data_IF_646102171780
#
_entry.id   IF_646102171780
#
_cell.length_a   1.000
_cell.length_b   1.000
_cell.length_c   1.000
_cell.angle_alpha   90.00
_cell.angle_beta   90.00
_cell.angle_gamma   90.00
#
_symmetry.space_group_name_H-M   'P 1'
#
loop_
_entity.id
_entity.type
_entity.pdbx_description
1 polymer ?
#
# COMPACT_ATOMS: atom_id res chain seq x y z
N UNK A 1 5.64 -25.38 73.72
CA UNK A 1 6.24 -25.61 72.96
C UNK A 1 5.94 -25.02 71.75
N UNK A 2 6.31 -23.55 71.57
CA UNK A 2 6.68 -22.55 70.29
C UNK A 2 7.68 -21.72 70.52
N UNK A 3 9.07 -22.01 70.08
CA UNK A 3 9.86 -21.49 70.41
C UNK A 3 9.89 -20.22 69.20
N UNK A 4 10.06 -19.38 69.89
CA UNK A 4 10.79 -17.42 69.25
C UNK A 4 11.97 -17.54 68.74
N UNK A 5 12.04 -17.28 67.35
CA UNK A 5 13.68 -17.41 66.71
C UNK A 5 13.31 -16.31 65.98
N UNK A 6 14.82 -15.65 66.56
CA UNK A 6 14.89 -13.86 66.70
C UNK A 6 16.60 -14.64 65.14
N UNK A 7 15.99 -13.80 63.81
CA UNK A 7 16.91 -14.07 62.63
C UNK A 7 18.26 -12.78 63.17
N UNK A 8 19.26 -12.84 63.42
CA UNK A 8 20.27 -11.67 63.21
C UNK A 8 20.87 -11.88 61.91
N UNK A 9 21.21 -10.63 61.45
CA UNK A 9 22.37 -10.47 60.15
C UNK A 9 23.74 -10.74 60.28
N UNK A 10 24.26 -11.19 59.56
CA UNK A 10 25.68 -10.88 59.43
C UNK A 10 25.59 -10.85 58.05
N UNK A 11 27.10 -9.49 57.44
CA UNK A 11 27.23 -9.34 56.59
C UNK A 11 28.74 -9.85 56.05
N UNK A 12 28.77 -10.87 54.95
CA UNK A 12 30.37 -10.76 54.53
C UNK A 12 30.85 -10.72 53.29
N UNK A 13 31.04 -9.95 52.82
CA UNK A 13 32.24 -10.27 51.88
C UNK A 13 32.30 -10.79 50.08
N UNK A 14 31.87 -9.58 49.25
CA UNK A 14 31.93 -10.33 47.51
C UNK A 14 32.68 -9.09 47.04
N UNK A 15 33.59 -8.93 47.14
CA UNK A 15 34.70 -8.01 46.40
C UNK A 15 35.84 -8.78 45.44
N UNK A 16 35.29 -10.04 45.20
CA UNK A 16 36.29 -10.98 44.37
C UNK A 16 36.58 -11.89 43.33
N UNK A 17 34.95 -11.56 43.00
CA UNK A 17 33.82 -12.35 41.42
C UNK A 17 33.70 -10.89 40.76
N UNK A 18 34.08 -9.88 40.71
CA UNK A 18 33.57 -9.30 39.94
C UNK A 18 34.74 -9.12 38.52
N UNK A 19 36.03 -8.99 39.04
CA UNK A 19 37.14 -8.97 37.83
C UNK A 19 37.25 -9.79 37.67
N UNK A 20 36.85 -11.48 37.69
CA UNK A 20 36.74 -12.68 36.87
C UNK A 20 35.70 -12.47 35.65
N UNK A 21 34.80 -12.15 35.84
CA UNK A 21 33.40 -11.78 35.25
C UNK A 21 34.25 -10.86 33.67
N UNK A 22 34.16 -9.39 34.46
CA UNK A 22 34.73 -8.33 33.57
C UNK A 22 35.74 -8.98 32.50
N UNK A 23 36.89 -9.64 33.25
CA UNK A 23 38.02 -10.32 32.32
C UNK A 23 37.25 -11.28 31.14
N UNK A 24 36.53 -11.79 31.66
CA UNK A 24 35.51 -12.43 30.24
C UNK A 24 35.36 -12.06 29.85
N UNK A 25 34.58 -10.76 30.07
CA UNK A 25 33.72 -10.26 28.80
C UNK A 25 34.39 -9.41 27.78
N UNK A 26 35.94 -8.99 28.49
CA UNK A 26 36.55 -8.28 27.66
C UNK A 26 37.50 -8.83 26.86
N UNK A 27 37.60 -10.45 27.06
CA UNK A 27 38.30 -11.24 26.11
C UNK A 27 37.44 -11.67 25.24
N UNK A 28 36.15 -12.04 25.51
CA UNK A 28 35.53 -12.21 24.44
C UNK A 28 34.81 -11.36 23.57
N UNK A 29 35.30 -9.79 23.86
CA UNK A 29 34.67 -8.52 23.33
C UNK A 29 35.88 -8.34 22.07
N UNK A 30 36.88 -8.74 22.54
CA UNK A 30 38.49 -8.73 21.90
C UNK A 30 38.24 -9.72 20.23
N UNK A 31 37.79 -10.90 21.05
CA UNK A 31 37.86 -11.96 19.93
C UNK A 31 36.88 -11.65 18.88
N UNK A 32 35.50 -10.96 19.44
CA UNK A 32 34.60 -10.83 18.58
C UNK A 32 35.30 -9.92 17.56
N UNK A 33 36.00 -8.33 17.77
CA UNK A 33 36.43 -7.87 17.43
C UNK A 33 38.14 -8.00 16.28
N UNK A 34 38.39 -9.04 16.51
CA UNK A 34 39.60 -9.84 15.82
C UNK A 34 38.66 -10.13 14.85
N UNK A 35 37.57 -11.46 14.58
CA UNK A 35 36.86 -12.03 13.85
C UNK A 35 36.20 -10.99 13.06
N UNK A 36 35.71 -10.12 13.28
CA UNK A 36 35.55 -8.87 12.56
C UNK A 36 36.50 -8.16 11.44
N UNK A 37 37.15 -8.02 12.65
CA UNK A 37 38.21 -7.64 11.23
C UNK A 37 38.91 -8.50 10.12
N UNK A 38 39.35 -10.06 11.02
CA UNK A 38 39.60 -11.06 9.68
C UNK A 38 38.07 -10.75 8.71
N UNK A 39 37.06 -11.20 9.24
CA UNK A 39 36.12 -11.18 8.17
C UNK A 39 35.66 -10.05 7.05
N UNK A 40 36.38 -8.73 7.29
CA UNK A 40 35.77 -7.48 6.65
C UNK A 40 37.43 -7.19 5.56
N UNK A 41 38.13 -7.62 6.32
CA UNK A 41 39.61 -7.69 5.67
C UNK A 41 39.63 -8.54 4.46
N UNK A 42 39.27 -9.76 4.50
CA UNK A 42 39.19 -10.38 3.05
C UNK A 42 37.87 -9.85 2.05
N UNK A 43 36.91 -8.93 2.77
CA UNK A 43 35.39 -8.69 1.88
C UNK A 43 35.91 -7.43 1.35
N UNK A 44 36.92 -6.69 0.91
CA UNK A 44 37.83 -5.19 0.74
C UNK A 44 39.03 -5.66 -0.51
N UNK A 45 38.73 -6.74 -1.39
CA UNK A 45 39.61 -7.07 -2.62
C UNK A 45 39.64 -5.92 -3.34
N UNK A 46 39.75 -4.53 -3.65
CA UNK A 46 39.94 -3.66 -4.45
C UNK A 46 40.63 -4.02 -5.84
N UNK A 47 39.75 -4.21 -6.84
CA UNK A 47 40.79 -4.38 -7.61
C UNK A 47 41.29 -3.17 -8.41
N UNK A 48 42.10 -2.93 -9.44
CA UNK A 48 42.61 -1.74 -9.23
C UNK A 48 42.46 -1.43 -11.09
N UNK A 49 41.43 -0.99 -11.03
CA UNK A 49 40.79 -0.13 -12.70
C UNK A 49 42.11 0.67 -12.85
N UNK A 50 42.63 0.25 -13.85
CA UNK A 50 43.98 0.70 -14.74
C UNK A 50 43.17 1.91 -15.52
N UNK A 51 43.53 3.42 -15.22
CA UNK A 51 43.08 4.47 -15.61
C UNK A 51 43.58 4.64 -16.89
N UNK A 52 43.77 4.22 -18.13
CA UNK A 52 44.44 4.65 -19.77
C UNK A 52 43.93 5.53 -20.08
N UNK A 53 44.30 7.01 -20.17
CA UNK A 53 44.10 8.09 -20.49
C UNK A 53 44.27 7.72 -22.12
N UNK A 54 42.91 8.27 -22.88
CA UNK A 54 42.43 8.54 -24.21
C UNK A 54 41.94 9.62 -24.47
N UNK A 55 42.70 10.53 -25.20
CA UNK A 55 42.91 11.55 -25.99
C UNK A 55 41.13 12.00 -26.91
N UNK A 56 41.00 13.30 -26.82
CA UNK A 56 39.75 13.93 -27.37
C UNK A 56 40.10 13.72 -29.34
N UNK A 57 39.08 13.42 -29.45
CA UNK A 57 38.92 14.37 -31.17
C UNK A 57 37.90 14.73 -31.35
N UNK A 58 37.32 15.87 -31.97
CA UNK A 58 36.60 17.24 -32.35
C UNK A 58 35.22 16.49 -32.82
N UNK A 59 34.26 17.59 -32.79
CA UNK A 59 33.05 17.28 -33.42
C UNK A 59 32.94 17.97 -34.96
N UNK A 60 32.55 16.80 -35.46
CA UNK A 60 32.04 16.98 -37.20
C UNK A 60 30.50 16.92 -37.33
N UNK A 61 29.65 16.95 -37.39
CA UNK A 61 28.11 17.43 -37.46
C UNK A 61 28.03 16.37 -38.94
N UNK A 62 27.02 15.83 -38.63
CA UNK A 62 26.20 14.83 -39.78
C UNK A 62 25.24 14.71 -39.49
N UNK A 63 23.95 15.40 -40.68
CA UNK A 63 22.69 15.64 -40.34
C UNK A 63 22.64 14.16 -41.27
N UNK A 64 20.98 13.42 -40.55
CA UNK A 64 20.07 13.19 -41.09
C UNK A 64 19.49 11.59 -42.01
N UNK A 65 18.99 10.87 -42.39
CA UNK A 65 17.55 11.10 -42.34
C UNK A 65 16.44 10.17 -41.49
N UNK A 66 15.42 10.34 -41.37
CA UNK A 66 14.24 9.92 -40.51
C UNK A 66 13.90 8.22 -41.22
N UNK A 67 13.97 8.05 -40.12
CA UNK A 67 12.48 6.47 -40.67
C UNK A 67 11.65 6.60 -39.73
N UNK A 68 10.01 6.60 -40.53
CA UNK A 68 9.02 6.26 -41.30
C UNK A 68 8.47 5.87 -39.81
N UNK A 69 7.40 6.65 -39.45
CA UNK A 69 5.97 6.00 -38.33
C UNK A 69 6.04 4.75 -39.02
N UNK A 70 5.26 3.43 -38.78
CA UNK A 70 4.64 2.44 -39.28
C UNK A 70 3.26 2.42 -38.42
N UNK A 71 2.49 3.09 -39.16
CA UNK A 71 1.32 3.33 -38.62
C UNK A 71 0.94 1.94 -38.20
N UNK A 72 -0.43 1.79 -37.62
CA UNK A 72 -1.59 0.91 -37.26
C UNK A 72 -2.13 0.16 -38.47
N UNK A 73 -2.07 -1.17 -38.52
CA UNK A 73 -2.97 -1.99 -39.37
C UNK A 73 -2.68 -3.94 -38.56
N UNK A 74 -3.05 -4.28 -37.97
CA UNK A 74 -4.06 -5.34 -38.28
C UNK A 74 -4.80 -5.96 -36.73
N UNK A 75 -5.89 -5.17 -36.88
CA UNK A 75 -6.80 -5.22 -36.13
C UNK A 75 -8.20 -5.58 -37.12
N UNK A 76 -8.05 -6.28 -37.88
CA UNK A 76 -9.49 -6.72 -38.68
C UNK A 76 -9.15 -8.39 -39.07
N UNK A 77 -10.11 -9.12 -38.24
CA UNK A 77 -10.47 -10.17 -39.49
C UNK A 77 -12.25 -10.53 -38.53
N UNK A 78 -13.33 -10.20 -39.18
CA UNK A 78 -14.23 -11.26 -38.90
C UNK A 78 -14.46 -10.73 -37.84
N UNK A 79 -15.92 -9.55 -38.20
CA UNK A 79 -17.20 -9.29 -37.66
C UNK A 79 -18.37 -10.67 -38.07
N UNK A 80 -19.10 -10.98 -37.52
CA UNK A 80 -20.47 -11.10 -37.64
C UNK A 80 -21.16 -11.92 -36.23
N UNK A 81 -22.50 -11.21 -35.62
CA UNK A 81 -23.56 -11.77 -35.14
C UNK A 81 -23.01 -12.39 -33.25
N UNK A 82 -22.62 -11.94 -32.69
CA UNK A 82 -22.97 -12.27 -31.53
C UNK A 82 -23.56 -10.62 -30.78
N UNK A 83 -24.80 -10.60 -30.69
CA UNK A 83 -25.31 -9.65 -29.61
C UNK A 83 -23.82 -9.86 -28.66
N UNK A 84 -23.29 -9.44 -28.54
CA UNK A 84 -21.67 -9.24 -27.47
C UNK A 84 -22.59 -9.23 -26.48
N UNK A 85 -23.06 -10.37 -25.38
CA UNK A 85 -23.84 -10.68 -23.85
C UNK A 85 -22.61 -9.88 -23.40
N UNK A 86 -23.10 -8.85 -22.62
CA UNK A 86 -22.35 -7.48 -21.70
C UNK A 86 -21.46 -8.86 -21.18
N UNK A 87 -20.30 -9.09 -20.95
CA UNK A 87 -19.75 -10.39 -19.84
C UNK A 87 -19.93 -9.35 -18.44
N UNK A 88 -20.60 -9.88 -17.91
CA UNK A 88 -21.51 -9.27 -16.47
C UNK A 88 -19.71 -10.22 -15.96
N UNK A 89 -18.45 -9.07 -15.25
CA UNK A 89 -17.29 -9.14 -14.60
C UNK A 89 -17.65 -9.89 -13.51
N UNK A 90 -18.53 -9.62 -12.78
CA UNK A 90 -19.05 -9.69 -11.14
C UNK A 90 -19.46 -10.91 -10.76
N UNK A 91 -20.14 -11.63 -12.09
CA UNK A 91 -20.92 -12.99 -12.04
C UNK A 91 -19.77 -14.14 -12.12
N UNK A 92 -19.45 -14.92 -11.28
CA UNK A 92 -18.77 -16.13 -11.91
C UNK A 92 -18.27 -16.45 -10.54
N UNK A 93 -16.58 -17.44 -10.54
CA UNK A 93 -16.47 -18.59 -9.74
C UNK A 93 -14.90 -18.21 -9.30
N UNK A 94 -15.01 -18.33 -8.56
CA UNK A 94 -13.28 -18.72 -8.09
C UNK A 94 -13.01 -20.11 -8.43
N UNK A 95 -11.68 -20.35 -9.18
CA UNK A 95 -11.37 -21.26 -10.05
C UNK A 95 -9.77 -21.25 -9.48
N UNK A 96 -9.42 -22.69 -9.21
CA UNK A 96 -7.83 -23.09 -9.21
C UNK A 96 -7.16 -22.37 -10.70
N UNK A 97 -5.70 -21.92 -9.68
CA UNK A 97 -4.95 -20.89 -10.77
C UNK A 97 -3.56 -21.74 -10.59
N UNK A 98 -2.97 -22.84 -11.62
CA UNK A 98 -1.82 -23.03 -11.38
C UNK A 98 -0.77 -22.73 -11.83
N UNK A 99 -0.89 -21.38 -12.41
CA UNK A 99 0.32 -20.39 -12.93
C UNK A 99 0.81 -19.28 -11.37
N UNK A 100 -0.22 -19.60 -10.42
CA UNK A 100 0.09 -18.98 -9.33
C UNK A 100 -0.01 -17.58 -8.93
N UNK A 101 0.76 -16.78 -7.77
CA UNK A 101 0.07 -15.31 -7.61
C UNK A 101 1.21 -14.73 -8.47
N UNK A 102 0.84 -13.47 -9.16
CA UNK A 102 1.76 -12.58 -10.02
C UNK A 102 2.71 -12.33 -9.28
N UNK A 103 2.87 -12.00 -7.80
CA UNK A 103 4.01 -11.76 -6.85
C UNK A 103 4.13 -12.32 -5.46
N UNK A 104 5.27 -12.45 -5.13
CA UNK A 104 5.43 -13.03 -3.38
C UNK A 104 5.91 -11.96 -3.00
N UNK A 105 5.83 -12.70 -1.61
CA UNK A 105 6.60 -11.77 -0.83
C UNK A 105 8.34 -11.60 -0.88
N UNK A 106 8.91 -12.31 -1.87
CA UNK A 106 10.36 -12.79 -2.24
C UNK A 106 10.34 -11.24 -3.45
N UNK A 107 9.14 -11.55 -3.96
CA UNK A 107 9.29 -10.55 -5.85
C UNK A 107 8.54 -8.94 -5.34
N UNK A 108 8.09 -8.83 -4.62
CA UNK A 108 7.43 -7.65 -3.86
C UNK A 108 8.14 -7.05 -2.85
N UNK A 109 8.73 -6.04 -2.81
CA UNK A 109 9.36 -5.33 -1.29
C UNK A 109 8.17 -4.05 -0.71
N UNK A 110 7.11 -3.92 -1.66
CA UNK A 110 6.22 -2.85 -1.13
C UNK A 110 5.13 -3.61 -0.18
N UNK A 111 5.23 -5.08 -0.03
CA UNK A 111 4.09 -5.77 0.95
C UNK A 111 4.51 -5.16 2.60
N UNK A 112 3.92 -4.18 3.09
CA UNK A 112 3.77 -3.65 4.43
C UNK A 112 3.72 -4.81 5.11
N UNK A 113 4.30 -4.84 6.45
CA UNK A 113 4.60 -5.70 7.41
C UNK A 113 3.00 -6.19 8.42
N UNK A 114 2.13 -5.61 8.15
CA UNK A 114 0.38 -5.81 8.66
C UNK A 114 -0.19 -7.44 7.75
N UNK A 115 0.45 -7.04 6.19
CA UNK A 115 -0.32 -7.84 5.31
C UNK A 115 0.66 -9.01 4.29
N UNK A 116 1.81 -9.43 5.09
CA UNK A 116 2.71 -10.06 4.59
C UNK A 116 2.44 -11.63 5.86
N UNK A 117 1.15 -12.10 5.11
CA UNK A 117 1.05 -13.26 5.86
C UNK A 117 2.26 -14.64 6.07
N UNK A 118 2.57 -14.81 4.43
CA UNK A 118 3.92 -15.36 4.56
C UNK A 118 4.81 -14.99 5.93
N UNK A 119 5.54 -13.71 5.66
CA UNK A 119 6.48 -13.60 6.75
C UNK A 119 5.59 -13.62 8.20
N UNK A 120 4.53 -13.41 8.49
CA UNK A 120 4.43 -13.25 9.85
C UNK A 120 3.61 -14.96 10.32
N UNK A 121 4.20 -15.80 9.42
CA UNK A 121 3.93 -17.02 10.33
C UNK A 121 2.96 -17.86 9.42
N UNK A 122 2.19 -17.42 8.68
CA UNK A 122 0.84 -18.13 7.96
C UNK A 122 0.87 -19.34 7.43
N UNK A 123 0.98 -20.30 7.62
CA UNK A 123 2.00 -21.67 7.67
C UNK A 123 0.86 -22.37 5.89
N UNK A 124 -0.34 -22.29 5.20
CA UNK A 124 -0.91 -22.15 4.23
C UNK A 124 -0.81 -21.50 2.84
N UNK A 125 -0.38 -21.80 1.82
CA UNK A 125 -0.50 -20.52 1.17
C UNK A 125 -1.49 -21.18 -0.07
N UNK A 126 -2.22 -22.08 -0.04
CA UNK A 126 -3.39 -22.48 -1.72
C UNK A 126 -4.34 -21.49 -1.45
N UNK A 127 -4.01 -19.84 -0.66
CA UNK A 127 -5.39 -19.06 -1.12
C UNK A 127 -4.57 -18.11 -1.93
N UNK A 128 -3.30 -18.80 -2.52
CA UNK A 128 -2.55 -17.51 -3.48
C UNK A 128 -2.90 -18.01 -5.10
N UNK A 129 -3.63 -19.49 -4.52
CA UNK A 129 -3.79 -20.34 -6.45
C UNK A 129 -5.14 -20.19 -6.34
N UNK A 130 -6.02 -18.94 -6.68
CA UNK A 130 -7.17 -18.98 -7.10
C UNK A 130 -6.84 -17.76 -8.18
N UNK A 131 -7.97 -18.05 -9.04
CA UNK A 131 -8.04 -16.78 -9.92
C UNK A 131 -9.88 -16.58 -9.99
N UNK A 132 -10.22 -15.45 -10.36
CA UNK A 132 -11.64 -15.23 -10.50
C UNK A 132 -11.97 -15.50 -11.92
N UNK A 133 -12.72 -16.20 -12.26
CA UNK A 133 -13.59 -16.53 -14.02
C UNK A 133 -15.00 -15.66 -13.70
N UNK A 134 -15.45 -15.49 -14.67
CA UNK A 134 -16.89 -14.82 -15.00
C UNK A 134 -17.11 -15.97 -15.60
N UNK A 135 -18.54 -15.81 -15.58
CA UNK A 135 -19.61 -17.14 -16.07
C UNK A 135 -19.39 -17.22 -18.31
N UNK A 136 -19.71 -15.72 -18.33
CA UNK A 136 -19.79 -15.44 -19.27
C UNK A 136 -18.40 -15.30 -20.26
N UNK A 137 -17.53 -14.97 -20.33
CA UNK A 137 -16.28 -14.70 -20.56
C UNK A 137 -14.44 -14.74 -19.89
N UNK A 138 -13.57 -15.14 -20.72
CA UNK A 138 -12.41 -15.19 -20.19
C UNK A 138 -11.76 -13.96 -19.51
N UNK A 139 -11.51 -13.23 -18.05
CA UNK A 139 -10.13 -12.80 -18.15
C UNK A 139 -9.02 -12.93 -18.29
N UNK A 140 -8.24 -11.89 -19.28
CA UNK A 140 -6.67 -12.00 -19.25
C UNK A 140 -6.23 -12.70 -18.31
N UNK A 141 -4.84 -12.49 -18.29
CA UNK A 141 -4.07 -12.55 -17.52
C UNK A 141 -3.85 -10.90 -16.76
N UNK A 142 -2.92 -10.30 -15.92
CA UNK A 142 -2.93 -8.91 -15.98
C UNK A 142 -1.44 -8.59 -16.83
N UNK A 143 -1.35 -7.90 -18.03
CA UNK A 143 -0.58 -7.75 -18.00
C UNK A 143 0.39 -6.47 -17.90
N UNK A 144 1.40 -6.41 -16.98
CA UNK A 144 1.96 -5.11 -15.80
C UNK A 144 2.61 -4.35 -17.56
N UNK A 145 3.14 -4.82 -17.97
CA UNK A 145 3.88 -3.87 -19.67
C UNK A 145 3.27 -2.99 -20.20
N UNK A 146 1.97 -3.61 -20.70
CA UNK A 146 0.99 -3.09 -21.39
C UNK A 146 0.10 -2.11 -20.30
N UNK A 147 0.32 -2.18 -19.55
CA UNK A 147 -0.64 -1.48 -18.54
C UNK A 147 0.07 -0.42 -18.53
N UNK A 148 1.39 -0.14 -17.98
CA UNK A 148 2.83 0.40 -18.32
C UNK A 148 2.46 1.76 -18.82
N UNK A 149 2.63 0.79 -20.53
CA UNK A 149 2.45 1.58 -21.94
C UNK A 149 1.10 2.35 -21.94
N UNK A 150 0.10 1.95 -21.74
CA UNK A 150 -1.41 2.51 -21.45
C UNK A 150 -1.52 3.63 -20.78
N UNK A 151 -0.81 3.61 -19.46
CA UNK A 151 -0.86 4.54 -18.62
C UNK A 151 0.06 5.51 -18.38
N UNK A 152 1.22 5.46 -19.65
CA UNK A 152 1.92 6.78 -19.89
C UNK A 152 1.54 8.21 -20.21
N UNK A 153 2.12 9.31 -19.52
CA UNK A 153 1.78 10.42 -19.29
C UNK A 153 0.19 10.60 -18.24
N UNK A 154 0.10 9.64 -17.95
CA UNK A 154 -1.50 9.90 -17.19
C UNK A 154 -1.42 9.71 -15.66
N UNK A 155 -2.21 10.10 -14.32
CA UNK A 155 -2.40 10.05 -13.37
C UNK A 155 -3.71 8.92 -12.67
N UNK A 156 -3.19 8.22 -11.74
CA UNK A 156 -4.56 7.29 -11.44
C UNK A 156 -4.61 7.18 -9.97
N UNK A 157 -5.75 7.88 -9.67
CA UNK A 157 -5.75 7.80 -7.97
C UNK A 157 -6.52 6.60 -7.35
N UNK A 158 -6.34 6.07 -6.19
CA UNK A 158 -7.52 5.11 -5.24
C UNK A 158 -8.36 6.16 -4.38
N UNK A 159 -9.26 6.73 -4.29
CA UNK A 159 -9.62 7.09 -3.02
C UNK A 159 -10.67 6.66 -2.06
N UNK A 160 -10.54 6.23 -1.10
CA UNK A 160 -11.06 5.59 -0.02
C UNK A 160 -10.59 5.46 1.33
N UNK A 161 -10.31 3.88 1.89
CA UNK A 161 -9.75 4.16 3.22
C UNK A 161 -9.04 2.40 3.13
N UNK A 162 -8.25 2.13 4.04
CA UNK A 162 -6.99 1.18 3.78
C UNK A 162 -7.07 0.12 2.62
N UNK A 163 -8.80 -0.45 2.44
CA UNK A 163 -8.82 -1.23 1.22
C UNK A 163 -8.47 -1.15 0.29
N UNK A 164 -8.71 0.73 -0.27
CA UNK A 164 -8.03 0.79 -1.47
C UNK A 164 -6.45 1.21 -1.44
N UNK A 165 -6.29 1.13 -0.19
CA UNK A 165 -4.56 1.19 0.36
C UNK A 165 -3.98 -0.12 -0.40
N UNK A 166 -4.55 -1.22 0.10
CA UNK A 166 -4.31 -2.62 -0.25
C UNK A 166 -4.29 -2.91 -1.82
N UNK A 167 -5.45 -2.81 -2.60
CA UNK A 167 -5.23 -2.18 -3.95
C UNK A 167 -4.38 -1.33 -4.60
N UNK A 168 -3.74 -0.50 -3.96
CA UNK A 168 -2.76 0.43 -4.65
C UNK A 168 -1.17 -0.62 -4.47
N UNK A 169 -1.32 -1.32 -3.17
CA UNK A 169 0.20 -2.02 -2.89
C UNK A 169 0.20 -3.23 -3.55
N UNK A 170 -1.32 -4.12 -3.93
CA UNK A 170 -1.58 -4.95 -5.11
C UNK A 170 -0.73 -4.73 -5.95
N UNK A 171 -1.30 -3.31 -6.89
CA UNK A 171 -0.63 -2.97 -8.18
C UNK A 171 0.65 -2.78 -8.05
N UNK A 172 1.17 -2.02 -7.23
CA UNK A 172 2.94 -1.54 -7.02
C UNK A 172 3.61 -3.27 -7.17
N UNK A 173 3.08 -4.17 -6.80
CA UNK A 173 3.62 -5.55 -6.56
C UNK A 173 3.63 -5.90 -8.10
N UNK A 174 2.56 -5.81 -9.01
CA UNK A 174 2.69 -6.61 -10.04
C UNK A 174 3.16 -5.35 -10.69
N UNK A 175 3.58 -4.00 -10.79
CA UNK A 175 3.62 -3.41 -11.74
C UNK A 175 5.41 -3.45 -11.65
N UNK A 176 5.98 -3.63 -10.51
CA UNK A 176 7.48 -3.66 -9.93
C UNK A 176 8.27 -5.01 -10.83
N UNK A 177 7.49 -5.76 -11.82
CA UNK A 177 7.87 -6.29 -12.47
C UNK A 177 8.16 -6.10 -13.36
N UNK A 178 8.07 -4.57 -13.99
CA UNK A 178 8.31 -3.86 -15.53
C UNK A 178 9.12 -2.83 -14.69
N UNK A 179 9.16 -1.76 -13.74
CA UNK A 179 9.35 -1.00 -13.29
C UNK A 179 8.89 -0.54 -11.89
N UNK A 180 10.09 -0.39 -11.02
CA UNK A 180 9.91 0.02 -9.81
C UNK A 180 9.48 1.54 -9.59
N UNK A 181 8.58 1.45 -8.88
CA UNK A 181 7.58 3.24 -8.55
C UNK A 181 8.76 4.07 -7.75
N UNK A 182 8.91 5.26 -7.95
CA UNK A 182 9.44 6.30 -6.48
C UNK A 182 8.17 7.00 -5.94
N UNK A 183 8.42 6.41 -4.42
CA UNK A 183 7.22 7.89 -3.68
C UNK A 183 7.97 8.42 -3.70
N UNK A 184 7.08 9.98 -4.22
CA UNK A 184 7.34 11.15 -4.50
C UNK A 184 6.45 12.06 -3.54
N UNK A 185 5.69 11.29 -3.20
CA UNK A 185 4.85 12.16 -1.77
C UNK A 185 4.06 11.37 -0.70
N UNK A 186 4.13 11.60 0.42
CA UNK A 186 3.50 11.17 1.25
C UNK A 186 2.44 12.40 2.54
N UNK A 187 1.51 11.54 2.46
CA UNK A 187 0.99 12.85 4.00
C UNK A 187 1.83 12.65 5.12
N UNK A 188 1.66 13.67 6.19
CA UNK A 188 2.78 13.56 7.85
C UNK A 188 1.91 12.37 8.35
N UNK A 189 0.54 10.90 8.36
CA UNK A 189 0.53 10.16 8.75
C UNK A 189 0.81 8.79 7.88
N UNK A 190 1.28 9.26 6.31
CA UNK A 190 1.54 8.46 5.52
C UNK A 190 0.43 7.33 4.92
N UNK A 191 -1.29 7.95 5.49
CA UNK A 191 -1.75 7.92 4.95
C UNK A 191 -2.42 7.64 3.25
N UNK A 192 -2.01 9.01 2.77
CA UNK A 192 -2.05 9.18 1.17
C UNK A 192 -0.79 9.42 0.51
N UNK A 193 -0.52 8.86 -0.24
CA UNK A 193 0.91 8.57 -0.88
C UNK A 193 0.73 8.71 -2.79
N UNK A 194 1.66 9.13 -3.51
CA UNK A 194 2.07 9.48 -5.00
C UNK A 194 3.37 8.59 -5.29
N UNK A 195 3.28 7.43 -6.02
CA UNK A 195 4.31 7.33 -6.36
C UNK A 195 4.61 7.62 -7.94
N UNK A 196 5.77 7.54 -8.77
CA UNK A 196 5.96 7.66 -9.60
C UNK A 196 6.76 6.95 -10.79
N UNK A 197 6.29 6.58 -11.97
CA UNK A 197 6.81 5.43 -12.73
C UNK A 197 7.96 6.29 -13.67
N UNK A 198 9.26 6.38 -13.55
CA UNK A 198 9.59 7.52 -14.25
C UNK A 198 10.29 6.97 -15.83
N UNK A 199 10.08 5.66 -16.63
CA UNK A 199 9.67 5.44 -17.99
C UNK A 199 8.51 5.86 -18.40
N UNK A 200 7.55 5.92 -17.58
CA UNK A 200 6.42 6.01 -18.27
C UNK A 200 5.58 7.11 -18.09
N UNK A 201 6.64 8.19 -17.12
CA UNK A 201 5.81 9.14 -16.90
C UNK A 201 4.56 9.16 -15.81
N UNK A 202 3.98 7.62 -15.27
CA UNK A 202 2.65 7.66 -15.03
C UNK A 202 2.54 7.71 -13.30
N UNK A 203 1.75 8.28 -12.95
CA UNK A 203 1.44 8.40 -11.36
C UNK A 203 0.38 7.74 -10.73
N UNK A 204 0.63 6.86 -9.91
CA UNK A 204 -0.27 5.98 -9.05
C UNK A 204 -0.21 6.53 -7.55
N UNK A 205 -1.87 6.91 -7.60
CA UNK A 205 -2.18 7.66 -6.24
C UNK A 205 -2.93 6.95 -5.04
N UNK A 206 -3.09 7.02 -3.71
CA UNK A 206 -3.54 7.09 -3.00
C UNK A 206 -4.01 8.31 -1.93
N UNK A 207 -5.33 8.52 -2.13
CA UNK A 207 -5.93 9.46 -1.83
C UNK A 207 -6.99 9.33 -0.31
N UNK A 208 -6.33 9.25 0.78
CA UNK A 208 -7.16 8.76 2.52
C UNK A 208 -8.33 9.67 2.30
N UNK A 209 -9.18 8.95 1.99
CA UNK A 209 -11.01 9.29 2.50
C UNK A 209 -11.62 7.95 2.80
N UNK A 210 -11.61 7.63 3.80
CA UNK A 210 -12.32 6.61 4.53
C UNK A 210 -14.00 6.67 4.37
N UNK A 211 -14.27 7.72 4.47
CA UNK A 211 -15.77 7.80 4.27
C UNK A 211 -16.64 8.58 3.26
N UNK A 212 -15.46 9.35 1.96
CA UNK A 212 -15.53 9.82 1.20
C UNK A 212 -16.25 11.16 1.40
N UNK A 213 -16.76 11.68 3.03
CA UNK A 213 -17.62 12.65 3.11
C UNK A 213 -16.27 13.31 3.95
N UNK A 214 -16.60 14.55 4.78
CA UNK A 214 -15.86 15.15 5.70
C UNK A 214 -15.73 14.40 6.43
N UNK A 215 -14.86 13.65 7.47
CA UNK A 215 -14.95 13.25 8.73
C UNK A 215 -13.53 13.49 9.60
N UNK A 216 -13.74 14.01 10.82
CA UNK A 216 -13.02 14.03 12.17
C UNK A 216 -12.60 12.38 12.62
N UNK A 217 -11.53 12.17 12.43
CA UNK A 217 -10.97 11.16 12.67
C UNK A 217 -10.01 11.17 13.88
N UNK A 218 -10.46 10.25 15.28
CA UNK A 218 -9.60 10.47 16.46
C UNK A 218 -8.68 9.54 16.48
N UNK A 219 -8.35 8.59 15.70
CA UNK A 219 -7.31 7.25 15.71
C UNK A 219 -6.13 7.76 15.56
N UNK A 220 -4.98 7.26 16.32
CA UNK A 220 -3.94 7.41 15.82
C UNK A 220 -2.94 6.21 15.22
N UNK A 221 -1.78 6.19 14.92
CA UNK A 221 -1.31 5.37 13.89
C UNK A 221 -1.56 3.39 14.40
N UNK A 222 -1.74 3.43 15.74
CA UNK A 222 -1.96 2.19 16.23
C UNK A 222 -3.31 1.61 15.98
N UNK A 223 -4.11 2.85 15.80
CA UNK A 223 -5.94 2.26 15.58
C UNK A 223 -6.77 2.52 16.72
N UNK A 224 -5.87 3.14 17.83
CA UNK A 224 -6.94 3.64 19.15
C UNK A 224 -7.14 5.29 18.72
N UNK A 225 -8.55 4.80 19.17
CA UNK A 225 -9.73 5.94 19.33
C UNK A 225 -9.71 6.59 20.28
N UNK A 226 -9.32 7.92 20.42
CA UNK A 226 -9.40 9.09 21.55
C UNK A 226 -10.70 9.46 21.95
N UNK A 227 -11.54 9.22 20.65
CA UNK A 227 -13.22 9.73 20.39
C UNK A 227 -13.53 8.96 19.76
N UNK A 228 -14.94 9.49 19.13
CA UNK A 228 -16.17 9.02 18.51
C UNK A 228 -16.01 9.78 17.37
N UNK A 229 -16.11 9.06 15.82
CA UNK A 229 -15.79 9.80 14.82
C UNK A 229 -16.91 10.52 14.76
N UNK A 230 -16.76 12.02 13.76
CA UNK A 230 -17.53 13.32 13.63
C UNK A 230 -17.70 12.89 12.09
N UNK A 231 -18.89 12.59 11.33
CA UNK A 231 -18.86 12.30 10.07
C UNK A 231 -20.09 13.25 9.68
N UNK A 232 -19.41 14.05 8.75
CA UNK A 232 -20.43 15.21 8.12
C UNK A 232 -21.26 14.80 6.64
N UNK A 233 -22.42 14.57 6.95
CA UNK A 233 -23.24 13.40 5.61
C UNK A 233 -23.44 14.58 4.41
N UNK A 234 -23.38 15.81 4.64
CA UNK A 234 -23.45 16.76 3.56
C UNK A 234 -22.51 17.50 3.35
N UNK A 235 -20.76 17.17 3.65
CA UNK A 235 -19.76 17.71 3.04
C UNK A 235 -19.03 16.80 2.48
N UNK A 236 -18.53 16.88 1.82
CA UNK A 236 -17.78 16.18 0.73
C UNK A 236 -16.31 16.23 0.82
N UNK A 237 -15.35 15.76 1.08
CA UNK A 237 -13.91 15.09 1.76
C UNK A 237 -12.94 16.20 0.70
N UNK A 238 -12.27 17.61 1.46
CA UNK A 238 -11.46 18.33 0.04
C UNK A 238 -10.28 17.86 0.28
N UNK A 239 -10.03 16.76 0.71
CA UNK A 239 -8.66 15.86 0.60
C UNK A 239 -8.80 15.34 -0.98
N UNK A 240 -9.77 15.12 -1.28
CA UNK A 240 -9.76 14.18 -2.86
C UNK A 240 -10.61 15.20 -3.68
N UNK A 241 -11.37 16.10 -3.33
CA UNK A 241 -12.05 17.08 -3.99
C UNK A 241 -11.80 18.21 -4.30
N UNK A 242 -10.35 18.72 -4.35
CA UNK A 242 -9.29 19.62 -4.36
C UNK A 242 -8.13 19.36 -5.16
N UNK A 243 -8.21 18.24 -5.94
CA UNK A 243 -7.33 17.54 -6.49
C UNK A 243 -8.07 16.88 -7.59
N UNK A 244 -9.49 16.39 -7.63
CA UNK A 244 -10.26 15.59 -8.83
C UNK A 244 -9.71 15.35 -10.08
N UNK A 245 -9.81 16.58 -10.79
CA UNK A 245 -9.08 17.46 -11.79
C UNK A 245 -7.88 16.96 -12.23
N UNK A 246 -7.32 16.57 -11.29
CA UNK A 246 -5.53 16.41 -11.95
C UNK A 246 -5.24 14.91 -12.08
N UNK A 247 -6.50 13.57 -12.29
CA UNK A 247 -6.82 12.71 -12.51
C UNK A 247 -7.19 11.97 -13.27
N UNK A 248 -6.16 11.50 -14.42
CA UNK A 248 -7.03 10.45 -15.37
C UNK A 248 -8.46 9.63 -15.23
N UNK A 249 -7.77 8.95 -13.94
CA UNK A 249 -8.86 7.85 -13.52
C UNK A 249 -8.78 7.85 -11.85
N UNK A 250 -9.75 7.45 -11.56
CA UNK A 250 -10.11 7.39 -10.75
C UNK A 250 -10.78 6.12 -9.89
N UNK A 251 -10.53 5.55 -8.89
CA UNK A 251 -11.35 4.33 -8.32
C UNK A 251 -12.10 4.78 -6.86
N UNK A 252 -12.76 4.78 -6.54
CA UNK A 252 -13.78 5.45 -5.79
C UNK A 252 -13.96 4.53 -5.02
N UNK A 253 -13.71 3.94 -3.70
CA UNK A 253 -14.27 3.09 -2.73
C UNK A 253 -14.44 3.79 -1.09
N UNK A 254 -15.44 3.13 -0.79
CA UNK A 254 -16.12 3.64 0.62
C UNK A 254 -17.12 2.39 0.94
N UNK A 255 -17.13 2.12 2.11
CA UNK A 255 -17.74 1.15 3.30
C UNK A 255 -17.25 0.64 4.34
N UNK A 256 -16.12 0.27 4.68
CA UNK A 256 -15.20 -0.81 5.82
C UNK A 256 -14.99 0.16 7.01
N UNK A 257 -15.42 1.71 6.72
CA UNK A 257 -15.27 2.80 7.85
C UNK A 257 -16.19 3.11 8.69
N UNK A 258 -17.78 3.01 7.37
CA UNK A 258 -19.26 3.07 8.27
C UNK A 258 -19.41 2.17 9.12
N UNK A 259 -18.86 1.01 9.48
CA UNK A 259 -19.05 0.24 10.49
C UNK A 259 -18.60 0.63 11.97
N UNK A 260 -17.81 1.67 11.49
CA UNK A 260 -17.06 2.51 13.13
C UNK A 260 -18.29 3.38 13.81
N UNK A 261 -17.78 3.20 15.36
CA UNK A 261 -18.78 3.96 15.97
C UNK A 261 -18.70 5.71 15.28
N UNK A 262 -19.77 6.21 15.10
CA UNK A 262 -19.38 7.76 14.62
C UNK A 262 -20.79 8.30 14.94
N UNK A 263 -20.74 9.86 15.31
CA UNK A 263 -21.74 10.42 15.43
C UNK A 263 -21.96 11.25 13.75
N UNK A 264 -23.26 11.13 13.49
CA UNK A 264 -23.76 11.73 12.26
C UNK A 264 -23.85 13.54 12.24
N UNK A 265 -23.50 13.95 11.73
CA UNK A 265 -23.91 15.53 11.36
C UNK A 265 -24.55 15.77 10.02
N UNK A 266 -25.75 16.53 10.38
CA UNK A 266 -25.95 17.22 8.84
C UNK A 266 -26.58 18.45 9.59
N UNK A 267 -26.34 19.64 8.27
CA UNK A 267 -26.33 21.06 8.50
C UNK A 267 -25.70 21.85 9.65
N UNK A 268 -24.67 20.49 10.57
CA UNK A 268 -23.81 20.84 11.67
C UNK A 268 -24.99 20.64 12.51
N UNK A 269 -25.74 19.69 12.72
CA UNK A 269 -26.92 19.31 13.45
C UNK A 269 -26.87 17.79 13.68
N UNK A 270 -26.70 17.15 15.27
CA UNK A 270 -26.71 15.81 15.09
C UNK A 270 -27.83 15.14 14.99
N UNK A 271 -27.91 14.41 13.65
CA UNK A 271 -29.07 13.44 13.22
C UNK A 271 -29.38 12.07 14.04
N UNK A 272 -27.74 11.73 14.68
CA UNK A 272 -27.82 10.42 15.57
C UNK A 272 -26.48 9.65 15.70
N UNK A 273 -25.79 8.76 15.80
CA UNK A 273 -25.40 7.72 15.47
C UNK A 273 -25.27 6.30 15.29
N UNK A 274 -24.68 5.84 14.77
CA UNK A 274 -23.80 4.45 15.18
C UNK A 274 -22.96 4.22 16.34
N UNK A 275 -23.65 2.86 16.86
CA UNK A 275 -23.07 2.06 18.09
C UNK A 275 -22.35 3.31 19.27
N UNK A 276 -22.90 4.39 19.96
CA UNK A 276 -22.44 5.19 20.88
C UNK A 276 -23.54 4.31 22.19
N UNK A 277 -22.60 3.41 22.46
CA UNK A 277 -23.33 3.34 23.95
C UNK A 277 -22.80 4.44 25.40
N UNK A 278 -23.79 4.55 25.98
CA UNK A 278 -23.59 5.64 27.01
C UNK A 278 -24.11 7.41 26.70
N UNK A 279 -24.37 7.40 25.35
CA UNK A 279 -25.01 8.61 24.63
C UNK A 279 -26.02 8.95 24.73
N UNK A 280 -26.99 9.66 24.75
CA UNK A 280 -28.15 9.80 25.07
C UNK A 280 -28.36 10.53 23.20
N UNK A 281 -27.84 9.81 22.12
CA UNK A 281 -28.12 10.05 21.35
C UNK A 281 -29.28 8.89 20.45
N UNK A 282 -29.90 9.61 19.32
CA UNK A 282 -30.70 8.63 18.47
C UNK A 282 -30.00 7.61 17.50
N UNK A 283 -29.63 6.08 17.84
CA UNK A 283 -28.94 5.10 16.95
C UNK A 283 -29.77 5.21 15.37
N UNK A 284 -28.53 5.41 14.69
CA UNK A 284 -28.86 5.64 13.07
C UNK A 284 -28.35 4.57 12.45
N UNK A 285 -28.63 3.73 11.55
CA UNK A 285 -27.96 2.84 10.59
C UNK A 285 -26.69 2.90 9.80
N UNK A 286 -26.11 2.19 9.75
CA UNK A 286 -24.62 2.63 8.94
C UNK A 286 -25.19 2.80 7.22
N UNK A 287 -26.93 2.46 6.99
CA UNK A 287 -26.84 2.90 5.35
C UNK A 287 -27.79 3.88 5.01
N UNK A 288 -27.94 4.66 6.69
CA UNK A 288 -28.65 5.99 6.56
C UNK A 288 -27.33 6.69 6.19
N UNK A 289 -26.39 6.80 6.92
CA UNK A 289 -25.12 7.31 6.59
C UNK A 289 -24.78 7.23 5.44
N UNK A 290 -24.11 5.77 4.61
CA UNK A 290 -23.79 5.65 3.78
C UNK A 290 -24.70 6.43 2.55
N UNK A 291 -26.15 6.44 2.34
CA UNK A 291 -27.06 6.60 1.30
C UNK A 291 -27.01 8.06 1.27
N UNK A 292 -27.05 8.76 2.55
CA UNK A 292 -26.97 10.29 2.81
C UNK A 292 -25.22 11.02 2.70
N UNK A 293 -24.55 10.55 3.02
CA UNK A 293 -23.18 10.59 2.39
C UNK A 293 -23.28 10.34 0.67
N UNK A 294 -23.52 8.85 0.38
CA UNK A 294 -23.35 9.21 -1.49
C UNK A 294 -24.09 9.87 -2.17
N UNK A 295 -25.62 9.95 -1.87
CA UNK A 295 -26.33 11.30 -2.14
C UNK A 295 -25.51 12.99 -2.04
N UNK A 296 -25.24 12.93 -0.75
CA UNK A 296 -24.73 14.39 -0.81
C UNK A 296 -23.69 14.55 -1.79
N UNK A 297 -22.83 13.41 -1.97
CA UNK A 297 -21.95 13.79 -2.92
C UNK A 297 -22.09 14.19 -4.22
N UNK A 298 -23.40 14.46 -4.66
CA UNK A 298 -23.64 14.10 -5.74
C UNK A 298 -22.81 14.01 -6.69
N UNK A 299 -22.22 11.96 -6.62
CA UNK A 299 -21.07 11.67 -7.45
C UNK A 299 -21.11 11.65 -8.90
N UNK A 300 -22.08 11.93 -9.09
CA UNK A 300 -22.61 12.00 -10.60
C UNK A 300 -22.06 13.64 -11.00
N UNK A 301 -21.56 14.30 -10.39
CA UNK A 301 -21.32 15.67 -10.79
C UNK A 301 -19.47 15.80 -11.13
N UNK A 302 -19.16 14.47 -10.38
CA UNK A 302 -17.68 14.14 -10.30
C UNK A 302 -17.38 12.62 -11.20
N UNK A 303 -18.42 11.67 -11.45
CA UNK A 303 -18.40 10.73 -12.48
C UNK A 303 -18.76 11.57 -13.63
N UNK A 304 -18.56 11.76 -14.87
CA UNK A 304 -18.41 12.04 -16.08
C UNK A 304 -19.82 11.10 -16.46
N UNK A 305 -20.52 11.72 -16.94
CA UNK A 305 -21.38 11.31 -18.42
C UNK A 305 -20.74 10.68 -19.56
#
# INVERSE_FOLDING_TARGET
>A
MVKKMRFEWNPCSSVNKNNHVIAKFAVTFFLMGLAFRLLYSHSIGYLPISVEQVEKPSVESLVLPAQTLVSSEILQAGDQNAQKEKCDIFTGDWIPNPSGPIYTNETCHVIQEPQNCMRNGRPDSGYLYWRWKPRDCELSQFDAERFLVVMRNKSWAFIGDSISRNHVQSLLCILSKVEEAVEVYHDKEYRSKIWHFPSHNFTLSVVWSPFLAHAETFEDSDGVSSAEIQLYLDEVDKKWTDQYQNYDYMVIAGGKWFLKTAIYYENKTIKGCHYCPGKNLTEVGVDYAYQSSSNGFQLHHFIGS
#
